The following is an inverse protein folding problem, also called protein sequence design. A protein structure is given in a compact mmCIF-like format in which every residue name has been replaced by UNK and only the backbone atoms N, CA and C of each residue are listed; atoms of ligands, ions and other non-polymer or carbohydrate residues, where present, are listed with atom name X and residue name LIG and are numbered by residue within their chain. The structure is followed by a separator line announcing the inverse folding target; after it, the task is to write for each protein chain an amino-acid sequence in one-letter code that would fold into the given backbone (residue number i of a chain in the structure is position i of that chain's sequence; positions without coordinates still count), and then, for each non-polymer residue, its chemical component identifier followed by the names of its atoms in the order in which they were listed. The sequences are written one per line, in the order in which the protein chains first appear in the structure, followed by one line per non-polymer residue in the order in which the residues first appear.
data_IF_069796489153
#
_entry.id   IF_069796489153
#
_cell.length_a   1.000
_cell.length_b   1.000
_cell.length_c   1.000
_cell.angle_alpha   90.00
_cell.angle_beta   90.00
_cell.angle_gamma   90.00
#
_symmetry.space_group_name_H-M   'P 1'
#
loop_
_entity.id
_entity.type
_entity.pdbx_description
1 polymer ?
#
# COMPACT_ATOMS: atom_id res chain seq x y z
N UNK A 1 -10.93 -15.95 6.39
CA UNK A 1 -9.76 -16.75 5.52
C UNK A 1 -8.37 -16.02 5.62
N UNK A 2 -8.50 -14.68 6.27
CA UNK A 2 -6.99 -13.82 5.93
C UNK A 2 -6.54 -14.27 7.56
N UNK A 3 -7.79 -15.39 8.76
CA UNK A 3 -6.88 -15.47 9.81
C UNK A 3 -6.75 -16.45 10.01
N UNK A 4 -6.49 -17.30 8.96
CA UNK A 4 -6.01 -18.94 9.15
C UNK A 4 -4.49 -18.89 8.19
N UNK A 5 -4.32 -17.27 7.72
CA UNK A 5 -2.92 -17.36 7.41
C UNK A 5 -2.05 -17.25 8.40
N UNK A 6 -0.86 -17.85 8.26
CA UNK A 6 0.72 -17.24 9.16
C UNK A 6 0.53 -15.66 8.97
N UNK A 7 1.61 -15.51 10.34
CA UNK A 7 1.95 -13.87 10.66
C UNK A 7 2.68 -13.69 9.61
N UNK A 8 3.52 -14.46 8.90
CA UNK A 8 4.33 -13.53 7.74
C UNK A 8 3.55 -13.32 6.64
N UNK A 9 2.97 -14.70 6.26
CA UNK A 9 1.82 -14.43 5.20
C UNK A 9 0.76 -13.14 5.06
N UNK A 10 0.13 -12.87 6.46
CA UNK A 10 -0.68 -11.69 7.00
C UNK A 10 -0.07 -10.62 6.28
N UNK A 11 1.44 -10.53 6.83
CA UNK A 11 2.18 -9.31 6.91
C UNK A 11 2.23 -8.83 5.17
N UNK A 12 3.13 -10.08 4.42
CA UNK A 12 3.19 -9.90 3.22
C UNK A 12 1.88 -9.76 2.34
N UNK A 13 0.63 -10.37 2.88
CA UNK A 13 -0.17 -9.64 2.28
C UNK A 13 -0.67 -8.35 2.18
N UNK A 14 -0.81 -7.55 3.71
CA UNK A 14 -0.99 -6.50 4.07
C UNK A 14 -0.24 -5.64 3.01
N UNK A 15 1.02 -5.75 2.95
CA UNK A 15 1.77 -4.83 1.96
C UNK A 15 1.40 -4.82 0.44
N UNK A 16 1.49 -5.88 -0.18
CA UNK A 16 0.96 -6.02 -1.43
C UNK A 16 -0.41 -5.75 -1.50
N UNK A 17 -1.47 -5.48 -0.65
CA UNK A 17 -2.65 -4.67 -0.62
C UNK A 17 -2.57 -3.06 -0.51
N UNK A 18 -1.53 -2.93 0.37
CA UNK A 18 -0.78 -1.14 0.28
C UNK A 18 -0.26 -1.28 -1.09
N UNK A 19 0.27 -1.76 -1.40
CA UNK A 19 1.36 -1.69 -2.80
C UNK A 19 0.17 -1.39 -4.26
N UNK A 20 -1.23 -2.36 -4.06
CA UNK A 20 -2.00 -2.47 -5.21
C UNK A 20 -3.00 -1.49 -4.91
N UNK A 21 -3.14 -0.48 -3.32
CA UNK A 21 -3.40 0.83 -3.62
C UNK A 21 -3.14 1.79 -4.03
N UNK A 22 -1.42 2.09 -3.73
CA UNK A 22 -0.90 2.74 -4.50
C UNK A 22 -1.09 3.20 -6.11
N UNK A 23 -1.01 1.63 -6.76
CA UNK A 23 -1.04 1.85 -7.78
C UNK A 23 -2.24 2.12 -8.58
N UNK A 24 -3.89 2.09 -8.12
CA UNK A 24 -4.94 2.06 -8.27
C UNK A 24 -5.23 3.87 -7.85
N UNK A 25 -4.61 4.30 -7.06
CA UNK A 25 -4.21 5.37 -6.63
C UNK A 25 -3.78 6.55 -7.81
N UNK A 26 -2.42 5.87 -8.12
CA UNK A 26 -1.28 6.69 -9.04
C UNK A 26 -2.27 6.33 -10.75
N UNK A 27 -3.06 5.31 -10.53
CA UNK A 27 -3.27 5.22 -12.18
C UNK A 27 -4.28 6.02 -12.54
N UNK A 28 -5.09 6.04 -11.09
CA UNK A 28 -6.30 7.17 -11.26
C UNK A 28 -6.05 8.75 -11.60
N UNK A 29 -5.01 9.16 -10.78
CA UNK A 29 -4.11 10.56 -10.91
C UNK A 29 -3.96 10.71 -12.04
N UNK A 30 -2.97 9.87 -13.30
CA UNK A 30 -2.34 9.87 -14.21
C UNK A 30 -3.59 10.01 -15.50
N UNK A 31 -4.64 9.15 -14.96
CA UNK A 31 -6.18 9.04 -16.31
C UNK A 31 -6.77 10.60 -15.86
N UNK A 32 -6.24 10.81 -14.99
CA UNK A 32 -7.14 12.69 -14.43
C UNK A 32 -5.90 13.66 -15.12
N UNK A 33 -4.92 13.51 -15.70
CA UNK A 33 -3.84 14.14 -16.02
C UNK A 33 -3.33 15.07 -15.04
N UNK A 34 -3.75 14.72 -13.40
CA UNK A 34 -3.34 15.55 -12.03
C UNK A 34 -1.95 14.98 -12.17
N UNK A 35 -1.54 14.41 -13.34
CA UNK A 35 0.22 14.25 -13.06
C UNK A 35 1.43 13.62 -14.35
N UNK A 36 2.41 13.86 -13.86
CA UNK A 36 3.20 13.40 -15.31
C UNK A 36 3.15 12.57 -15.03
N UNK A 37 3.86 11.03 -15.78
CA UNK A 37 4.17 10.01 -15.94
C UNK A 37 5.01 9.31 -14.31
N UNK A 38 5.63 10.01 -13.57
CA UNK A 38 5.81 9.76 -12.21
C UNK A 38 5.21 10.08 -11.48
N UNK A 39 3.73 10.45 -11.23
CA UNK A 39 2.65 10.04 -10.73
C UNK A 39 2.29 8.86 -9.79
N UNK A 40 2.63 7.87 -10.73
CA UNK A 40 2.20 6.30 -10.29
C UNK A 40 3.24 5.67 -9.52
N UNK A 41 4.42 5.77 -9.82
CA UNK A 41 5.43 5.24 -8.64
C UNK A 41 5.56 6.32 -7.61
N UNK A 42 5.15 7.55 -7.47
CA UNK A 42 5.33 8.23 -6.32
C UNK A 42 3.93 8.18 -5.43
N UNK A 43 2.63 7.64 -6.12
CA UNK A 43 1.67 7.21 -5.50
C UNK A 43 1.96 6.13 -4.55
N UNK A 44 2.51 5.19 -5.46
CA UNK A 44 3.06 3.72 -4.64
C UNK A 44 4.18 3.59 -3.92
N UNK A 45 5.21 4.47 -3.88
CA UNK A 45 5.61 4.68 -3.17
C UNK A 45 5.43 4.80 -1.40
N UNK A 46 4.34 6.21 -2.23
CA UNK A 46 4.17 6.90 -0.68
C UNK A 46 3.25 6.20 0.00
N UNK A 47 2.11 5.61 -0.75
CA UNK A 47 0.98 3.95 -0.07
C UNK A 47 1.98 3.37 0.55
N UNK A 48 2.72 2.36 0.43
CA UNK A 48 3.95 2.16 1.37
C UNK A 48 4.38 2.14 2.46
N UNK A 49 5.08 3.30 2.03
CA UNK A 49 5.68 4.14 3.20
C UNK A 49 4.42 4.31 4.22
N UNK A 50 3.21 4.89 3.86
CA UNK A 50 1.97 5.05 5.04
C UNK A 50 1.82 3.69 5.19
N UNK A 51 1.73 2.73 4.61
CA UNK A 51 1.39 1.52 4.83
C UNK A 51 2.02 0.63 6.13
N UNK A 52 3.18 0.71 5.63
CA UNK A 52 4.29 0.15 7.12
C UNK A 52 4.55 1.15 8.01
N UNK A 53 4.29 2.48 8.36
CA UNK A 53 4.11 3.42 9.48
C UNK A 53 3.10 2.86 10.08
N UNK A 54 1.39 2.48 9.35
CA UNK A 54 0.36 2.41 10.34
C UNK A 54 0.57 0.56 10.58
N UNK A 55 1.31 -0.13 9.56
CA UNK A 55 1.57 -1.78 10.25
C UNK A 55 2.53 -1.60 11.53
N UNK A 56 3.20 -1.23 11.57
CA UNK A 56 4.62 -0.68 12.51
C UNK A 56 3.71 -0.24 14.07
N UNK A 57 3.08 0.64 13.95
CA UNK A 57 1.90 1.55 14.87
C UNK A 57 0.87 0.47 15.62
N UNK A 58 0.18 -0.31 14.50
CA UNK A 58 -0.58 -1.25 14.91
C UNK A 58 0.06 -2.47 15.55
N UNK A 59 1.24 -2.58 15.15
CA UNK A 59 2.09 -4.10 15.96
C UNK A 59 2.56 -3.65 17.32
N UNK A 60 2.73 -1.99 17.90
CA UNK A 60 3.19 -1.65 19.22
C UNK A 60 1.50 -1.30 20.00
N UNK A 61 0.57 -1.73 19.26
CA UNK A 61 -0.82 -1.25 19.84
C UNK A 61 -1.55 -2.67 20.17
N UNK A 62 -0.57 -3.83 19.81
CA UNK A 62 -1.38 -5.38 20.19
C UNK A 62 -0.63 -5.91 21.40
#
# INVERSE_FOLDING_TARGET
MLESLSDPMRSLLSRVAFLAVGALLGLGLYALGAGGALVVPLAVVGTLVIGELYLFAAAEAA
#
